data_IF_222716513170
#
_entry.id   IF_222716513170
#
_cell.length_a   1.000
_cell.length_b   1.000
_cell.length_c   1.000
_cell.angle_alpha   90.00
_cell.angle_beta   90.00
_cell.angle_gamma   90.00
#
_symmetry.space_group_name_H-M   'P 1'
#
loop_
_entity.id
_entity.type
_entity.pdbx_description
1 polymer ?
#
# COMPACT_ATOMS: atom_id res chain seq x y z
N UNK A 1 1.87 4.43 30.93
CA UNK A 1 1.06 3.64 29.99
C UNK A 1 0.23 5.03 29.24
N UNK A 2 -0.26 5.27 29.74
CA UNK A 2 -1.14 6.70 28.78
C UNK A 2 0.02 7.53 28.13
N UNK A 3 0.92 7.91 28.32
CA UNK A 3 1.59 8.79 27.50
C UNK A 3 2.12 8.74 25.92
N UNK A 4 1.81 7.06 26.01
CA UNK A 4 2.31 6.50 23.89
C UNK A 4 1.42 6.85 23.38
N UNK A 5 -0.31 6.95 23.89
CA UNK A 5 -1.12 6.50 22.74
C UNK A 5 -1.28 8.42 22.16
N UNK A 6 -1.01 9.41 23.23
CA UNK A 6 -1.39 10.35 22.65
C UNK A 6 -0.39 10.42 21.56
N UNK A 7 0.64 10.31 21.28
CA UNK A 7 1.64 10.74 21.02
C UNK A 7 1.23 10.23 19.12
N UNK A 8 1.06 8.73 19.42
CA UNK A 8 0.70 7.70 18.06
C UNK A 8 -0.43 9.16 17.30
N UNK A 9 -1.22 8.98 18.25
CA UNK A 9 -2.16 10.30 17.54
C UNK A 9 -2.49 11.13 16.36
N UNK A 10 -1.31 12.01 17.18
CA UNK A 10 -0.94 13.54 16.90
C UNK A 10 0.17 12.96 15.52
N UNK A 11 0.87 11.90 15.95
CA UNK A 11 1.64 11.92 14.48
C UNK A 11 0.92 11.30 12.99
N UNK A 12 -0.58 10.64 13.25
CA UNK A 12 -1.02 9.80 12.41
C UNK A 12 -1.89 10.93 11.92
N UNK A 13 -2.54 11.77 12.46
CA UNK A 13 -3.18 13.05 12.21
C UNK A 13 -2.52 13.92 11.27
N UNK A 14 -1.31 14.42 11.67
CA UNK A 14 -0.30 15.38 10.95
C UNK A 14 -0.08 14.73 9.81
N UNK A 15 -0.05 13.44 9.36
CA UNK A 15 0.25 12.91 7.96
C UNK A 15 -1.30 12.69 7.29
N UNK A 16 -2.51 13.06 8.00
CA UNK A 16 -3.68 13.16 7.31
C UNK A 16 -3.97 11.79 7.18
N UNK A 17 -4.11 10.88 7.83
CA UNK A 17 -4.17 8.92 8.22
C UNK A 17 -5.63 8.93 8.52
N UNK A 18 -6.88 8.77 7.69
CA UNK A 18 -7.69 8.79 8.03
C UNK A 18 -8.21 7.57 9.10
N UNK A 19 -9.10 7.36 9.68
CA UNK A 19 -9.83 6.22 10.80
C UNK A 19 -9.76 4.50 10.07
N UNK A 20 -10.36 4.53 8.77
CA UNK A 20 -10.20 3.77 7.95
C UNK A 20 -8.86 3.11 7.51
N UNK A 21 -8.14 4.20 7.25
CA UNK A 21 -6.81 3.93 6.90
C UNK A 21 -6.06 3.20 7.92
N UNK A 22 -6.68 3.71 8.87
CA UNK A 22 -5.69 3.02 10.28
C UNK A 22 -5.80 1.65 10.66
N UNK A 23 -7.48 1.84 10.48
CA UNK A 23 -7.85 0.57 11.15
C UNK A 23 -7.58 -0.43 9.94
N UNK A 24 -7.18 -0.49 8.52
CA UNK A 24 -7.03 -1.33 7.61
C UNK A 24 -5.09 -1.78 7.92
N UNK A 25 -4.30 -0.71 8.40
CA UNK A 25 -3.03 -0.84 8.53
C UNK A 25 -3.07 -1.69 9.84
N UNK A 26 -3.20 -1.30 10.78
CA UNK A 26 -3.63 -1.76 12.08
C UNK A 26 -3.86 -3.33 12.19
N UNK A 27 -5.02 -3.65 11.07
CA UNK A 27 -5.51 -4.92 11.28
C UNK A 27 -4.96 -6.00 10.36
N UNK A 28 -4.16 -5.46 9.42
CA UNK A 28 -3.48 -6.34 8.64
C UNK A 28 -2.25 -6.77 9.70
N UNK A 29 -1.34 -5.60 10.40
CA UNK A 29 -0.20 -5.73 11.28
C UNK A 29 -0.65 -6.31 12.70
N UNK A 30 -1.65 -6.51 12.87
CA UNK A 30 -2.18 -7.54 14.26
C UNK A 30 -2.33 -8.88 13.49
N UNK A 31 -2.91 -9.29 12.54
CA UNK A 31 -2.84 -10.52 11.72
C UNK A 31 -1.62 -11.34 11.84
N UNK A 32 -0.85 -10.39 11.16
CA UNK A 32 0.80 -10.68 10.99
C UNK A 32 1.49 -11.06 12.47
N UNK A 33 1.10 -10.71 13.29
CA UNK A 33 1.57 -10.50 14.69
C UNK A 33 0.89 -11.92 15.48
N UNK A 34 -0.44 -11.98 15.35
CA UNK A 34 -0.78 -13.55 15.66
C UNK A 34 -0.43 -15.11 14.61
N UNK A 35 0.56 -14.55 14.02
CA UNK A 35 1.41 -15.65 12.93
C UNK A 35 0.01 -16.06 11.82
N UNK A 36 -1.17 -15.24 11.54
CA UNK A 36 -2.07 -16.01 10.30
C UNK A 36 -1.24 -15.04 9.14
N UNK A 37 -0.71 -14.39 8.88
CA UNK A 37 -0.56 -13.38 7.34
C UNK A 37 1.16 -13.32 7.59
N UNK A 38 1.05 -13.98 6.08
CA UNK A 38 2.61 -13.69 5.46
C UNK A 38 2.20 -13.06 4.27
N UNK A 39 3.53 -12.34 3.65
CA UNK A 39 3.53 -11.52 2.58
C UNK A 39 2.69 -11.99 1.16
N UNK A 40 2.83 -12.88 0.86
CA UNK A 40 1.82 -14.19 -0.20
C UNK A 40 0.95 -14.01 0.06
N UNK A 41 0.38 -14.30 1.63
CA UNK A 41 -1.14 -14.04 1.60
C UNK A 41 -1.91 -12.68 1.57
N UNK A 42 -0.80 -11.69 2.21
CA UNK A 42 -1.47 -10.01 2.02
C UNK A 42 -1.53 -9.95 0.63
N UNK A 43 -0.46 -10.14 -0.23
CA UNK A 43 -0.45 -10.01 -1.78
C UNK A 43 -1.67 -10.31 -2.32
N UNK A 44 -1.69 -11.84 -2.47
CA UNK A 44 -3.33 -12.66 -2.75
C UNK A 44 -4.29 -11.84 -2.33
N UNK A 45 -4.70 -11.98 -1.29
CA UNK A 45 -5.68 -10.89 -0.41
C UNK A 45 -5.96 -9.54 -1.12
N UNK A 46 -4.79 -8.72 -1.34
CA UNK A 46 -5.19 -7.39 -1.49
C UNK A 46 -4.96 -7.04 -3.35
N UNK A 47 -4.47 -7.97 -3.94
CA UNK A 47 -4.52 -8.00 -5.28
C UNK A 47 -6.29 -8.62 -5.80
N UNK A 48 -6.95 -9.74 -5.10
CA UNK A 48 -8.31 -9.54 -5.19
C UNK A 48 -9.25 -8.75 -4.95
N UNK A 49 -8.70 -7.49 -4.10
CA UNK A 49 -9.34 -6.43 -3.83
C UNK A 49 -9.37 -5.26 -4.58
N UNK A 50 -7.59 -5.39 -5.42
CA UNK A 50 -7.71 -4.51 -6.33
C UNK A 50 -8.49 -4.82 -7.53
N UNK A 51 -8.63 -6.05 -7.56
CA UNK A 51 -9.72 -6.10 -8.85
C UNK A 51 -11.09 -6.45 -8.41
N UNK A 52 -11.36 -6.08 -7.46
CA UNK A 52 -12.92 -5.74 -7.11
C UNK A 52 -13.17 -4.20 -7.13
N UNK A 53 -12.08 -3.52 -6.44
CA UNK A 53 -12.22 -2.21 -6.98
C UNK A 53 -12.48 -1.66 -8.16
N UNK A 54 -11.14 -2.09 -9.18
CA UNK A 54 -11.81 -2.03 -10.57
C UNK A 54 -12.56 -2.35 -11.30
N UNK A 55 -13.58 -3.15 -10.60
CA UNK A 55 -14.97 -3.63 -11.09
C UNK A 55 -16.12 -2.88 -10.92
N UNK A 56 -15.94 -2.41 -9.79
CA UNK A 56 -16.78 -1.22 -9.00
C UNK A 56 -16.64 -0.24 -9.70
N UNK A 57 -15.07 0.10 -9.84
CA UNK A 57 -15.11 1.80 -9.94
C UNK A 57 -14.44 2.06 -11.23
N UNK A 58 -14.58 1.05 -12.17
CA UNK A 58 -13.90 0.94 -13.75
C UNK A 58 -12.31 1.39 -13.46
N UNK A 59 -11.82 0.61 -14.23
CA UNK A 59 -9.80 1.22 -14.87
C UNK A 59 -10.11 2.21 -15.99
N UNK A 60 -9.22 2.81 -15.90
CA UNK A 60 -8.34 3.94 -17.19
C UNK A 60 -7.94 3.61 -18.21
N UNK A 61 -7.95 3.90 -19.26
CA UNK A 61 -7.46 3.67 -20.55
C UNK A 61 -6.20 3.23 -20.81
N UNK A 62 -5.49 3.19 -19.30
CA UNK A 62 -3.96 3.02 -19.77
C UNK A 62 -3.35 2.52 -17.66
N UNK A 63 -2.82 1.57 -17.76
CA UNK A 63 -2.35 1.04 -16.13
C UNK A 63 -1.84 2.42 -15.66
N UNK A 64 -1.08 3.16 -16.13
CA UNK A 64 -0.50 4.03 -15.16
C UNK A 64 -1.59 4.94 -14.70
N UNK A 65 -2.53 5.58 -15.49
CA UNK A 65 -3.62 6.47 -14.82
C UNK A 65 -4.71 5.77 -14.19
N UNK A 66 -4.82 3.89 -14.35
CA UNK A 66 -5.02 3.07 -13.20
C UNK A 66 -4.80 3.26 -12.01
N UNK A 67 -3.15 3.13 -11.81
CA UNK A 67 -2.53 3.54 -11.03
C UNK A 67 -2.82 4.84 -10.28
N UNK A 68 -2.77 5.63 -10.72
CA UNK A 68 -2.97 7.17 -10.24
C UNK A 68 -4.69 7.15 -9.62
N UNK A 69 -5.37 6.41 -10.09
CA UNK A 69 -7.00 6.71 -9.92
C UNK A 69 -6.90 5.92 -8.34
N UNK A 70 -6.33 4.41 -8.49
CA UNK A 70 -6.81 4.01 -7.28
C UNK A 70 -5.85 4.44 -6.07
N UNK A 71 -5.08 4.87 -5.83
CA UNK A 71 -3.80 5.91 -4.82
C UNK A 71 -4.95 6.89 -4.79
N UNK A 72 -5.38 8.26 -5.52
CA UNK A 72 -6.07 8.81 -5.34
C UNK A 72 -6.97 9.02 -4.46
N UNK A 73 -7.70 8.10 -5.25
CA UNK A 73 -9.25 7.39 -4.32
C UNK A 73 -9.54 7.14 -3.23
N UNK A 74 -8.44 6.51 -2.80
CA UNK A 74 -7.98 5.17 -1.41
C UNK A 74 -7.14 6.38 -0.99
N UNK A 75 -6.47 7.59 -1.02
CA UNK A 75 -6.01 8.62 -0.25
C UNK A 75 -4.51 8.49 -0.22
N UNK A 76 -3.69 7.49 -0.67
CA UNK A 76 -3.08 6.94 0.07
C UNK A 76 -1.70 7.20 0.62
N UNK A 77 -1.68 8.84 -0.32
CA UNK A 77 -0.15 9.71 -0.04
C UNK A 77 0.16 9.76 -1.55
N UNK A 78 1.64 10.76 -1.12
CA UNK A 78 2.77 11.10 -2.05
C UNK A 78 3.19 9.94 -2.95
N UNK A 79 3.17 10.24 -4.28
CA UNK A 79 3.45 8.95 -5.17
C UNK A 79 4.12 9.38 -6.39
N UNK A 80 4.73 8.74 -7.52
CA UNK A 80 5.03 8.92 -8.61
C UNK A 80 4.77 7.56 -9.68
N UNK A 81 4.66 7.83 -11.00
CA UNK A 81 4.56 6.62 -11.34
C UNK A 81 5.08 7.00 -12.71
N UNK A 82 6.00 6.04 -13.20
CA UNK A 82 6.85 6.37 -14.60
C UNK A 82 6.47 4.76 -14.94
N UNK A 83 6.67 5.33 -16.45
CA UNK A 83 6.69 4.37 -17.81
C UNK A 83 7.93 4.33 -18.02
N UNK A 84 8.60 2.53 -17.83
CA UNK A 84 10.09 2.63 -18.62
C UNK A 84 9.76 1.25 -19.16
N UNK A 85 11.35 0.66 -20.18
CA UNK A 85 11.29 -0.30 -21.18
C UNK A 85 10.71 -1.50 -20.17
N UNK A 86 9.61 -2.84 -20.69
CA UNK A 86 9.20 -3.35 -20.08
C UNK A 86 8.19 -3.41 -18.68
N UNK A 87 7.54 -2.47 -18.38
CA UNK A 87 6.63 -1.98 -17.25
C UNK A 87 6.35 -0.27 -16.92
N UNK A 88 6.08 -1.06 -15.83
CA UNK A 88 5.40 0.55 -15.11
C UNK A 88 6.71 0.51 -13.53
N UNK A 89 7.26 1.81 -13.00
CA UNK A 89 7.48 1.88 -11.83
C UNK A 89 6.69 2.84 -11.32
N UNK A 90 6.36 2.29 -10.09
CA UNK A 90 5.52 3.25 -9.20
C UNK A 90 6.76 2.96 -7.83
N UNK A 91 6.55 4.71 -7.30
CA UNK A 91 6.83 4.78 -6.04
C UNK A 91 6.17 5.92 -4.98
N UNK A 92 5.84 5.28 -4.20
CA UNK A 92 5.58 5.59 -2.59
C UNK A 92 6.02 6.32 -2.05
N UNK A 93 6.40 7.59 -1.70
CA UNK A 93 6.95 7.87 -0.97
C UNK A 93 6.44 7.55 0.45
N UNK A 94 7.80 7.24 1.13
CA UNK A 94 7.45 6.22 2.59
C UNK A 94 6.77 6.71 4.09
N UNK A 95 6.84 8.09 3.73
CA UNK A 95 6.23 9.68 4.91
C UNK A 95 5.03 9.53 4.55
N UNK A 96 4.33 9.73 3.31
CA UNK A 96 3.36 9.64 3.09
C UNK A 96 2.39 9.12 3.24
N UNK A 97 3.00 7.40 3.00
CA UNK A 97 2.43 6.27 2.91
C UNK A 97 0.90 5.75 4.00
N UNK A 98 -0.13 6.32 3.90
CA UNK A 98 -1.30 6.14 4.88
C UNK A 98 -1.69 4.70 5.06
N UNK A 99 -1.18 3.65 4.40
CA UNK A 99 -1.74 2.20 4.19
C UNK A 99 -0.61 1.56 4.56
N UNK A 100 0.76 1.67 5.50
CA UNK A 100 1.64 1.00 5.62
C UNK A 100 1.53 0.39 6.81
N UNK A 101 1.86 -0.98 7.26
CA UNK A 101 0.83 -1.46 8.61
C UNK A 101 2.35 -1.40 9.41
N UNK A 102 3.77 -0.54 9.06
CA UNK A 102 4.70 -0.95 10.23
C UNK A 102 4.54 0.79 10.48
N UNK A 103 4.60 1.87 9.94
CA UNK A 103 4.19 3.14 9.94
C UNK A 103 2.89 3.39 11.00
N UNK A 104 1.78 2.87 10.25
CA UNK A 104 0.44 3.52 10.74
C UNK A 104 -0.32 1.97 11.41
N UNK A 105 -0.17 1.44 11.11
CA UNK A 105 -0.52 -0.24 11.59
C UNK A 105 0.97 -0.39 12.71
N UNK A 106 1.62 -0.19 13.10
CA UNK A 106 2.49 -0.29 14.48
C UNK A 106 3.43 -1.92 14.25
N UNK A 107 3.12 -2.13 12.95
CA UNK A 107 3.92 -3.41 13.17
C UNK A 107 5.71 -3.65 13.11
N UNK A 108 5.60 -4.51 14.43
CA UNK A 108 7.63 -4.32 14.90
C UNK A 108 8.15 -5.93 13.57
N UNK A 109 7.45 -6.79 13.82
CA UNK A 109 8.04 -7.68 12.98
C UNK A 109 8.82 -8.00 11.98
N UNK A 110 9.85 -8.33 11.86
CA UNK A 110 10.52 -8.23 10.29
C UNK A 110 9.80 -8.67 8.86
N UNK A 111 10.18 -8.28 8.08
CA UNK A 111 9.77 -8.93 6.83
C UNK A 111 9.20 -7.80 5.89
N UNK A 112 8.46 -7.99 4.28
CA UNK A 112 8.07 -7.51 3.61
C UNK A 112 6.04 -7.85 4.24
N UNK A 113 5.30 -6.30 4.07
CA UNK A 113 3.69 -7.20 4.86
C UNK A 113 3.09 -5.74 3.91
N UNK A 114 3.61 -5.07 2.78
CA UNK A 114 3.36 -3.64 1.86
C UNK A 114 1.78 -4.74 1.32
N UNK A 115 0.55 -3.74 1.88
CA UNK A 115 -0.22 -4.46 0.89
C UNK A 115 -0.43 -3.82 -0.84
N UNK A 116 0.43 -2.80 -0.73
CA UNK A 116 0.19 -1.83 -1.93
C UNK A 116 0.58 -2.85 -3.57
N UNK A 117 1.43 -4.18 -4.05
CA UNK A 117 1.82 -4.72 -4.61
C UNK A 117 0.67 -5.45 -5.08
N UNK A 118 -0.27 -6.43 -4.53
CA UNK A 118 -1.23 -7.03 -4.36
C UNK A 118 -2.25 -5.76 -5.34
N UNK A 119 -2.50 -4.77 -4.13
CA UNK A 119 -3.53 -4.08 -4.46
C UNK A 119 -3.51 -3.37 -6.05
N UNK A 120 -2.41 -2.66 -6.40
CA UNK A 120 -1.57 -2.19 -7.45
C UNK A 120 -2.09 -3.27 -9.04
N UNK A 121 -1.69 -4.28 -8.72
CA UNK A 121 -1.81 -5.47 -9.85
C UNK A 121 -2.60 -5.83 -10.38
N UNK A 122 -3.62 -5.88 -8.81
CA UNK A 122 -5.15 -6.00 -9.06
C UNK A 122 -5.81 -5.16 -9.77
N UNK A 123 -5.77 -4.16 -9.25
CA UNK A 123 -6.93 -2.83 -9.77
C UNK A 123 -6.09 -2.40 -11.53
N UNK A 124 -4.84 -2.09 -11.86
CA UNK A 124 -4.17 -1.95 -12.83
C UNK A 124 -4.42 -3.48 -14.35
N UNK A 125 -4.25 -4.64 -13.31
CA UNK A 125 -4.19 -5.74 -14.26
C UNK A 125 -3.30 -5.69 -14.33
N UNK A 126 -1.67 -5.56 -13.92
CA UNK A 126 -0.52 -5.82 -14.12
C UNK A 126 0.22 -6.09 -13.30
N UNK A 127 0.96 -7.66 -13.49
CA UNK A 127 1.65 -7.62 -12.45
C UNK A 127 2.66 -7.32 -12.00
N UNK A 128 2.24 -7.20 -10.03
CA UNK A 128 3.59 -6.29 -9.39
C UNK A 128 4.79 -7.31 -9.86
N UNK A 129 6.02 -7.08 -9.54
CA UNK A 129 6.99 -7.67 -9.00
C UNK A 129 6.83 -7.60 -7.12
N UNK A 130 7.07 -8.92 -6.51
CA UNK A 130 7.23 -9.32 -4.88
C UNK A 130 8.53 -8.53 -4.22
N UNK A 131 9.14 -7.81 -5.09
CA UNK A 131 10.34 -7.56 -4.25
C UNK A 131 9.70 -5.90 -4.31
N UNK A 132 9.35 -5.74 -2.97
CA UNK A 132 9.41 -3.56 -2.70
C UNK A 132 10.49 -3.20 -2.45
N UNK A 133 11.16 -2.27 -2.99
CA UNK A 133 12.74 -2.14 -2.68
C UNK A 133 12.10 -0.38 -2.22
N UNK A 134 13.38 -0.22 -0.83
CA UNK A 134 13.20 0.76 -0.52
C UNK A 134 14.54 1.69 -1.45
N UNK A 135 14.06 2.66 -1.66
CA UNK A 135 14.82 4.27 -2.60
C UNK A 135 14.82 5.35 -2.16
N UNK A 136 16.02 5.16 -1.26
CA UNK A 136 16.23 6.80 -0.97
C UNK A 136 14.61 7.22 0.27
N UNK A 137 13.87 7.61 0.13
CA UNK A 137 12.89 8.09 0.76
C UNK A 137 11.41 7.31 -0.06
N UNK A 138 11.53 6.73 -1.25
CA UNK A 138 10.81 5.82 -1.89
C UNK A 138 10.17 4.44 -1.62
N UNK A 139 9.28 4.03 -1.29
CA UNK A 139 8.91 2.84 -1.71
C UNK A 139 8.67 2.40 -3.13
N UNK A 140 9.52 1.81 -3.94
CA UNK A 140 9.79 1.17 -5.40
C UNK A 140 8.69 0.07 -5.66
N UNK A 141 7.93 -0.11 -6.06
CA UNK A 141 7.48 -1.51 -6.53
C UNK A 141 7.16 -1.26 -8.26
N UNK A 142 7.78 -2.50 -9.18
CA UNK A 142 7.95 -2.35 -10.24
C UNK A 142 6.42 -3.62 -10.93
N UNK A 143 5.91 -2.95 -12.07
CA UNK A 143 4.80 -3.93 -12.68
C UNK A 143 5.23 -4.33 -13.77
N UNK A 144 5.14 -5.18 -14.48
CA UNK A 144 5.40 -6.08 -15.78
C UNK A 144 4.74 -5.83 -17.03
N UNK A 145 4.78 -5.27 -18.01
CA UNK A 145 4.05 -5.37 -19.12
C UNK A 145 3.61 -6.93 -19.49
#
# INVERSE_FOLDING_TARGET
MAHQDGDLRAALESKGVKPMQAFVASLIAAFREVGVLNFGVVYMATEKVGKRLAAIYGREDSPAKSLTKVVEMLELGEFKVEEQEGGLVFAMRSESCRLCPRRVGGLELPGKLCPLPGLLSGFAGVPAELDVKRDGEYCVIRLKR
#
